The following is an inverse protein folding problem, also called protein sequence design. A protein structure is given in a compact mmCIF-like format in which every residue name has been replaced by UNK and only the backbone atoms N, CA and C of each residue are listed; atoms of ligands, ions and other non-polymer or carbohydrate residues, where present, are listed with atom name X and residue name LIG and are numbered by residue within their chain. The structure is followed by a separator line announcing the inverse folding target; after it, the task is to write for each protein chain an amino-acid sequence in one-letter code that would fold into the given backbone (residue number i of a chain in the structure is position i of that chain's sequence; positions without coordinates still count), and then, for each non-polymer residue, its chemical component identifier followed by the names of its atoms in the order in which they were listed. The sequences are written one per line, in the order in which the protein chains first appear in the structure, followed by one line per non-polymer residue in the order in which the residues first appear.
data_IF_834399525406
#
_entry.id   IF_834399525406
#
_cell.length_a   1.000
_cell.length_b   1.000
_cell.length_c   1.000
_cell.angle_alpha   90.00
_cell.angle_beta   90.00
_cell.angle_gamma   90.00
#
_symmetry.space_group_name_H-M   'P 1'
#
loop_
_entity.id
_entity.type
_entity.pdbx_description
1 polymer ?
#
# COMPACT_ATOMS: atom_id res chain seq x y z
N UNK A 1 4.35 8.49 -10.90
CA UNK A 1 4.67 9.60 -10.98
C UNK A 1 4.19 10.64 -10.87
N UNK A 2 2.65 10.65 -10.54
CA UNK A 2 2.16 11.62 -10.55
C UNK A 2 1.69 11.85 -8.99
N UNK A 3 1.36 10.59 -8.40
CA UNK A 3 1.27 10.69 -6.72
C UNK A 3 2.91 11.21 -5.91
N UNK A 4 4.08 10.78 -7.10
CA UNK A 4 5.48 11.06 -6.48
C UNK A 4 5.40 12.81 -5.88
N UNK A 5 4.83 12.93 -7.24
CA UNK A 5 5.09 14.52 -7.39
C UNK A 5 4.32 15.04 -6.38
N UNK A 6 2.95 14.68 -6.02
CA UNK A 6 2.01 15.10 -5.19
C UNK A 6 2.93 15.02 -3.86
N UNK A 7 3.39 13.97 -3.08
CA UNK A 7 4.11 13.69 -2.15
C UNK A 7 4.95 14.85 -2.11
N UNK A 8 5.92 14.79 -2.77
CA UNK A 8 6.99 16.04 -3.00
C UNK A 8 6.23 17.11 -2.47
N UNK A 9 5.60 17.88 -3.09
CA UNK A 9 4.69 19.33 -2.69
C UNK A 9 4.70 19.39 -1.41
N UNK A 10 3.67 18.17 -1.04
CA UNK A 10 3.44 18.14 0.36
C UNK A 10 4.54 18.01 1.11
N UNK A 11 5.65 17.90 1.61
CA UNK A 11 7.01 17.96 1.93
C UNK A 11 7.55 19.05 1.39
N UNK A 12 7.73 19.69 0.46
CA UNK A 12 8.07 21.15 -0.07
C UNK A 12 6.79 22.51 1.00
N UNK A 13 5.38 22.21 1.23
CA UNK A 13 4.33 22.44 1.76
C UNK A 13 5.18 22.33 3.51
N UNK A 14 5.77 21.87 3.91
CA UNK A 14 5.72 21.11 5.38
C UNK A 14 7.49 21.92 5.15
N UNK A 15 8.19 22.47 5.07
CA UNK A 15 9.21 23.25 4.88
C UNK A 15 10.76 22.53 4.49
N UNK A 16 10.62 21.01 4.04
CA UNK A 16 11.10 20.52 3.33
C UNK A 16 11.94 20.57 2.08
N UNK A 17 12.64 20.83 1.60
CA UNK A 17 13.12 20.94 0.29
C UNK A 17 14.48 20.19 0.66
N UNK A 18 14.24 18.81 -0.01
CA UNK A 18 14.73 17.76 -0.89
C UNK A 18 15.09 17.76 -1.85
N UNK A 19 16.25 17.34 -2.47
CA UNK A 19 16.34 16.51 -3.69
C UNK A 19 15.27 16.01 -3.87
N UNK A 20 14.44 15.90 -5.27
CA UNK A 20 13.50 14.71 -5.47
C UNK A 20 14.09 13.81 -6.09
N UNK A 21 14.12 12.09 -5.00
CA UNK A 21 14.97 10.98 -5.26
C UNK A 21 13.86 10.48 -5.77
N UNK A 22 13.94 8.93 -6.50
CA UNK A 22 13.18 7.90 -6.41
C UNK A 22 13.77 6.60 -5.97
N UNK A 23 13.64 5.83 -5.71
CA UNK A 23 14.00 4.17 -5.63
C UNK A 23 13.40 3.96 -6.90
N UNK A 24 13.51 3.14 -7.73
CA UNK A 24 12.83 2.10 -8.91
C UNK A 24 12.88 0.73 -8.80
N UNK A 25 12.35 0.23 -8.05
CA UNK A 25 12.04 -1.46 -8.31
C UNK A 25 10.87 -1.95 -9.44
N UNK A 26 11.77 -2.77 -10.41
CA UNK A 26 10.83 -3.00 -11.29
C UNK A 26 11.33 -3.76 -12.03
N UNK A 27 10.80 -5.46 -12.64
CA UNK A 27 11.14 -6.02 -13.44
C UNK A 27 11.15 -5.51 -14.93
N UNK A 28 11.38 -4.49 -15.46
CA UNK A 28 11.04 -3.94 -16.53
C UNK A 28 12.42 -3.05 -16.89
N UNK A 29 13.53 -3.32 -16.76
CA UNK A 29 14.82 -2.75 -17.08
C UNK A 29 14.86 -1.60 -17.83
N UNK A 30 13.96 -1.36 -19.32
CA UNK A 30 13.63 -0.22 -20.17
C UNK A 30 13.51 1.05 -19.68
N UNK A 31 12.77 0.47 -17.83
CA UNK A 31 11.82 2.03 -17.73
C UNK A 31 13.04 2.83 -16.85
N UNK A 32 13.82 2.73 -15.90
CA UNK A 32 15.14 3.51 -15.94
C UNK A 32 15.43 4.40 -17.10
N UNK A 33 16.19 4.14 -18.09
CA UNK A 33 16.63 5.15 -19.24
C UNK A 33 15.14 5.67 -19.23
N UNK A 34 13.46 5.27 -19.66
CA UNK A 34 12.70 6.26 -19.64
C UNK A 34 11.87 7.15 -18.94
N UNK A 35 12.17 6.80 -17.49
CA UNK A 35 11.93 7.48 -16.43
C UNK A 35 12.94 8.81 -16.12
N UNK A 36 14.40 8.13 -16.26
CA UNK A 36 15.39 9.88 -16.48
C UNK A 36 15.18 10.33 -17.95
N UNK A 37 14.96 10.21 -18.72
CA UNK A 37 14.65 10.64 -20.15
C UNK A 37 13.24 11.73 -19.65
N UNK A 38 11.90 10.99 -18.81
CA UNK A 38 10.75 11.30 -19.20
C UNK A 38 10.76 12.70 -17.86
N UNK A 39 11.21 12.64 -16.59
CA UNK A 39 11.47 12.89 -15.41
C UNK A 39 12.67 13.19 -14.61
N UNK A 40 13.64 14.27 -15.36
CA UNK A 40 15.45 15.02 -15.52
C UNK A 40 15.12 15.75 -13.99
N UNK A 41 14.28 16.49 -13.19
CA UNK A 41 14.16 16.75 -12.16
C UNK A 41 14.41 15.78 -10.97
N UNK A 42 14.33 14.32 -11.44
CA UNK A 42 14.58 13.43 -10.49
C UNK A 42 15.79 12.32 -10.11
N UNK A 43 15.91 12.80 -9.44
CA UNK A 43 17.08 11.41 -9.03
C UNK A 43 16.88 9.86 -9.36
N UNK A 44 16.87 9.44 -10.26
CA UNK A 44 16.48 8.17 -10.36
C UNK A 44 17.59 7.18 -9.65
N UNK A 45 17.25 6.50 -8.89
CA UNK A 45 17.82 5.49 -8.08
C UNK A 45 17.56 3.72 -8.12
N UNK A 46 18.40 3.22 -8.56
CA UNK A 46 18.05 1.63 -8.76
C UNK A 46 19.24 0.53 -9.90
N UNK A 47 18.67 -0.31 -9.88
CA UNK A 47 20.33 -1.10 -10.59
C UNK A 47 18.92 -1.84 -11.13
N UNK A 48 19.33 -1.38 -13.18
CA UNK A 48 18.84 -1.75 -14.24
C UNK A 48 19.14 -3.48 -14.10
N UNK A 49 20.34 -3.86 -13.54
CA UNK A 49 20.77 -5.44 -13.70
C UNK A 49 20.04 -6.39 -12.95
N UNK A 50 19.04 -5.58 -12.11
CA UNK A 50 18.47 -6.40 -11.10
C UNK A 50 16.77 -6.85 -11.70
N UNK A 51 16.19 -5.81 -12.53
CA UNK A 51 15.18 -5.82 -13.46
C UNK A 51 15.70 -6.81 -14.07
N UNK A 52 16.55 -6.91 -15.08
CA UNK A 52 16.71 -7.93 -15.75
C UNK A 52 17.06 -9.73 -15.48
N UNK A 53 17.20 -9.63 -14.00
CA UNK A 53 17.22 -11.39 -13.69
C UNK A 53 15.98 -11.21 -12.84
N UNK A 54 14.72 -10.54 -12.74
CA UNK A 54 13.73 -10.41 -12.06
C UNK A 54 12.16 -10.55 -13.91
N UNK A 55 12.92 -10.08 -14.89
CA UNK A 55 12.53 -10.19 -16.22
C UNK A 55 12.10 -11.64 -16.36
N UNK A 56 12.67 -12.57 -16.07
CA UNK A 56 12.77 -14.34 -16.76
C UNK A 56 12.48 -15.34 -15.88
N UNK A 57 11.41 -16.06 -15.88
CA UNK A 57 11.15 -16.82 -14.80
C UNK A 57 12.31 -18.02 -14.66
N UNK A 58 12.96 -18.30 -15.94
CA UNK A 58 14.09 -19.36 -15.45
C UNK A 58 15.53 -18.41 -15.00
N UNK A 59 15.18 -17.45 -14.91
CA UNK A 59 16.73 -16.19 -13.87
C UNK A 59 16.03 -15.84 -12.51
N UNK A 60 14.84 -16.12 -12.00
CA UNK A 60 14.18 -15.89 -10.96
C UNK A 60 14.80 -17.13 -9.92
N UNK A 61 15.08 -18.09 -10.39
CA UNK A 61 15.27 -19.34 -9.39
C UNK A 61 16.90 -19.47 -9.32
N UNK A 62 17.55 -18.37 -9.77
CA UNK A 62 18.90 -18.71 -9.08
C UNK A 62 19.28 -17.46 -7.97
N UNK A 63 20.13 -18.17 -7.18
CA UNK A 63 20.34 -17.33 -6.06
C UNK A 63 20.82 -15.82 -5.88
N UNK A 64 20.80 -15.65 -7.17
CA UNK A 64 21.53 -14.12 -7.41
C UNK A 64 20.40 -13.47 -7.37
N UNK A 65 19.34 -13.57 -8.12
CA UNK A 65 17.64 -13.18 -8.30
C UNK A 65 16.89 -13.15 -6.47
N UNK A 66 17.63 -14.41 -5.95
CA UNK A 66 16.86 -13.94 -4.49
C UNK A 66 17.51 -12.33 -3.55
N UNK A 67 18.95 -12.41 -4.31
CA UNK A 67 19.62 -10.86 -3.51
C UNK A 67 19.22 -10.26 -3.42
N UNK A 68 18.88 -9.98 -5.14
CA UNK A 68 18.47 -9.45 -5.97
C UNK A 68 17.07 -8.27 -5.38
N UNK A 69 16.18 -9.35 -5.15
CA UNK A 69 14.48 -8.93 -4.53
C UNK A 69 14.73 -8.65 -3.48
N UNK A 70 15.58 -9.41 -2.37
CA UNK A 70 15.82 -8.90 -0.90
C UNK A 70 16.58 -7.33 -0.78
N UNK A 71 17.37 -7.06 -1.93
CA UNK A 71 17.96 -5.83 -2.25
C UNK A 71 16.54 -4.75 -2.75
N UNK A 72 15.73 -5.06 -3.25
CA UNK A 72 14.99 -4.32 -3.52
C UNK A 72 14.21 -3.94 -2.38
N UNK A 73 13.35 -4.80 -1.57
CA UNK A 73 12.60 -4.74 -0.76
C UNK A 73 13.46 -4.08 0.59
N UNK A 74 14.52 -4.36 0.90
CA UNK A 74 15.06 -3.48 1.60
C UNK A 74 15.32 -1.99 1.42
N UNK A 75 16.14 -1.92 0.00
CA UNK A 75 15.59 -0.47 -0.39
C UNK A 75 13.82 0.53 -0.11
N UNK A 76 13.63 -0.28 -0.80
CA UNK A 76 11.87 0.06 -0.71
C UNK A 76 11.47 0.52 0.74
N UNK A 77 11.61 -0.46 1.93
CA UNK A 77 11.05 -0.08 3.25
C UNK A 77 11.70 0.22 4.08
N UNK A 78 13.35 -0.34 3.94
CA UNK A 78 14.07 0.91 4.76
C UNK A 78 14.99 2.14 4.38
N UNK A 79 14.30 2.81 3.24
CA UNK A 79 15.05 4.07 2.76
C UNK A 79 14.02 4.84 2.06
N UNK A 80 13.03 4.38 1.63
CA UNK A 80 12.15 5.10 1.21
C UNK A 80 11.36 6.04 2.43
N UNK A 81 11.06 6.96 2.15
CA UNK A 81 10.11 7.72 3.12
C UNK A 81 8.80 7.59 2.51
N UNK A 82 8.28 6.95 1.50
CA UNK A 82 7.28 7.10 1.00
C UNK A 82 7.30 5.98 -0.45
N UNK A 83 5.84 4.78 -0.35
CA UNK A 83 5.67 4.08 -1.27
C UNK A 83 4.49 4.45 -2.46
N UNK A 84 4.98 4.31 -3.42
CA UNK A 84 3.67 4.47 -4.89
C UNK A 84 4.26 3.22 -5.45
N UNK A 85 3.05 2.45 -5.57
CA UNK A 85 3.18 1.39 -5.87
C UNK A 85 1.66 0.22 -6.20
N UNK A 86 1.40 -0.82 -6.46
CA UNK A 86 0.28 -1.67 -6.78
C UNK A 86 0.78 -2.63 -5.54
N UNK A 87 -0.58 -2.87 -4.71
CA UNK A 87 -0.53 -3.18 -3.52
C UNK A 87 -1.39 -4.98 -4.14
N UNK A 88 -1.81 -4.98 -5.47
CA UNK A 88 -1.38 -6.70 -5.89
C UNK A 88 -0.30 -7.54 -5.67
N UNK A 89 1.12 -6.40 -6.19
CA UNK A 89 2.04 -7.20 -5.92
C UNK A 89 2.44 -7.33 -4.60
N UNK A 90 2.91 -8.83 -4.12
CA UNK A 90 3.19 -8.96 -2.45
C UNK A 90 4.63 -8.27 -2.81
N UNK A 91 5.56 -7.88 -2.93
CA UNK A 91 6.63 -7.40 -3.10
C UNK A 91 5.96 -5.95 -2.37
N UNK A 92 5.71 -5.28 -2.80
CA UNK A 92 4.99 -3.81 -2.27
C UNK A 92 4.12 -4.09 -1.10
N UNK A 93 3.83 -5.01 -0.82
CA UNK A 93 2.94 -5.42 0.42
C UNK A 93 4.22 -5.76 1.83
N UNK A 94 4.89 -6.37 1.00
CA UNK A 94 6.09 -6.86 2.03
C UNK A 94 6.99 -5.62 2.76
N UNK A 95 7.30 -4.67 1.43
CA UNK A 95 7.76 -3.71 1.59
C UNK A 95 7.68 -2.51 2.52
N UNK A 96 6.04 -2.41 2.72
CA UNK A 96 5.05 -1.58 3.06
C UNK A 96 5.00 -2.36 5.08
N UNK A 97 4.66 -3.58 5.06
CA UNK A 97 5.07 -4.16 6.19
C UNK A 97 6.21 -4.10 7.07
N UNK A 98 7.06 -4.53 6.09
CA UNK A 98 8.55 -4.02 6.82
C UNK A 98 8.75 -2.37 7.13
N UNK A 99 8.34 -1.40 6.51
CA UNK A 99 8.45 -0.06 6.30
C UNK A 99 7.50 0.31 7.93
N UNK A 100 6.40 -0.28 8.27
CA UNK A 100 5.54 -0.12 9.39
C UNK A 100 6.36 -0.66 10.49
N UNK A 101 7.55 -1.21 10.53
CA UNK A 101 8.15 -1.88 11.82
C UNK A 101 9.05 -0.85 12.36
N UNK A 102 9.37 0.17 10.94
CA UNK A 102 10.49 0.68 11.56
C UNK A 102 10.37 2.43 11.89
N UNK A 103 8.94 2.81 11.81
CA UNK A 103 8.64 3.75 12.48
C UNK A 103 7.76 3.58 13.37
N UNK A 104 7.16 4.68 14.15
CA UNK A 104 5.63 4.64 15.10
C UNK A 104 4.51 4.47 14.17
N UNK A 105 4.51 5.02 13.06
CA UNK A 105 2.97 5.06 12.48
C UNK A 105 3.63 5.55 10.90
N UNK A 106 3.77 3.92 10.16
CA UNK A 106 3.64 4.99 8.76
C UNK A 106 3.00 4.11 8.14
N UNK A 107 0.97 3.76 8.82
CA UNK A 107 0.31 3.36 7.93
C UNK A 107 -0.36 3.95 7.16
N UNK A 108 -0.10 4.99 6.66
CA UNK A 108 -0.43 6.43 5.60
C UNK A 108 0.75 6.61 4.83
N UNK A 109 1.73 5.68 4.59
CA UNK A 109 2.95 6.50 3.85
C UNK A 109 3.03 5.48 2.70
N UNK A 110 2.00 5.39 2.14
CA UNK A 110 1.81 4.31 0.64
C UNK A 110 0.53 5.14 -0.31
N UNK A 111 0.84 5.07 -1.53
CA UNK A 111 -0.43 5.06 -2.31
C UNK A 111 -0.36 3.85 -3.28
N UNK A 112 -1.60 3.15 -3.47
CA UNK A 112 -1.36 1.95 -4.01
C UNK A 112 -2.61 2.46 -5.61
N UNK A 113 -1.98 2.10 -6.48
CA UNK A 113 -2.43 2.31 -7.63
C UNK A 113 -3.83 1.78 -8.20
N UNK A 114 -3.73 0.17 -7.38
CA UNK A 114 -4.81 -0.70 -7.37
C UNK A 114 -5.74 -0.99 -6.27
N UNK A 115 -5.56 -2.53 -5.69
CA UNK A 115 -6.14 -2.70 -4.17
C UNK A 115 -5.74 -1.73 -2.93
N UNK A 116 -6.54 -2.00 -1.94
CA UNK A 116 -6.05 -1.55 -0.76
C UNK A 116 -5.17 -2.89 -0.28
N UNK A 117 -4.21 -2.30 1.24
CA UNK A 117 -3.72 -3.68 1.51
C UNK A 117 -4.31 -4.34 1.77
N UNK A 118 -4.13 -6.08 1.87
CA UNK A 118 -4.20 -7.25 2.46
C UNK A 118 -3.53 -7.66 2.42
N UNK A 119 -4.16 -8.78 3.50
CA UNK A 119 -2.84 -10.06 3.07
C UNK A 119 -4.08 -11.50 2.85
N UNK A 120 -3.14 -11.89 2.24
CA UNK A 120 -3.95 -13.82 1.21
C UNK A 120 -4.26 -14.70 2.52
N UNK A 121 -5.57 -14.48 2.18
CA UNK A 121 -6.08 -15.84 3.20
C UNK A 121 -6.48 -14.93 4.83
N UNK A 122 -6.62 -13.64 4.71
CA UNK A 122 -7.14 -12.98 5.31
C UNK A 122 -8.48 -12.95 5.74
N UNK A 123 -9.37 -12.87 6.99
CA UNK A 123 -10.74 -12.99 7.47
C UNK A 123 -11.18 -11.40 6.75
N UNK A 124 -12.22 -11.57 6.17
CA UNK A 124 -12.81 -10.51 5.40
C UNK A 124 -12.73 -9.18 6.02
N UNK A 125 -12.28 -8.15 5.82
CA UNK A 125 -12.25 -6.42 6.02
C UNK A 125 -13.88 -6.02 6.38
N UNK A 126 -14.01 -5.77 7.50
CA UNK A 126 -15.06 -5.17 7.48
C UNK A 126 -14.98 -3.57 7.94
N UNK A 127 -15.95 -2.41 7.69
CA UNK A 127 -16.20 -1.43 7.45
C UNK A 127 -17.96 -1.13 8.41
N UNK A 128 -17.46 -0.21 9.33
CA UNK A 128 -19.01 0.03 9.79
C UNK A 128 -19.64 1.83 9.35
N UNK A 129 -20.93 2.19 8.78
CA UNK A 129 -21.42 2.78 8.59
C UNK A 129 -21.57 3.86 9.88
N UNK A 130 -20.84 5.32 9.66
CA UNK A 130 -21.10 6.13 10.87
C UNK A 130 -22.28 7.36 10.22
N UNK A 131 -22.54 7.14 9.14
CA UNK A 131 -23.37 8.44 8.33
C UNK A 131 -23.99 7.60 7.27
N UNK A 132 -25.27 7.76 7.30
CA UNK A 132 -26.23 7.41 6.58
C UNK A 132 -26.16 7.85 5.17
N UNK A 133 -26.60 7.29 3.96
CA UNK A 133 -26.47 7.60 2.77
C UNK A 133 -27.87 7.22 2.19
N UNK A 134 -28.23 7.70 0.96
CA UNK A 134 -29.12 7.08 0.15
C UNK A 134 -28.38 7.21 -1.19
N UNK A 135 -28.52 6.18 -2.05
CA UNK A 135 -28.03 5.83 -3.18
C UNK A 135 -28.39 7.05 -4.51
N UNK A 136 -27.58 7.64 -5.01
CA UNK A 136 -28.14 8.53 -6.06
C UNK A 136 -28.45 7.84 -7.68
N UNK A 137 -28.16 6.36 -7.43
CA UNK A 137 -27.93 5.46 -8.49
C UNK A 137 -28.24 4.43 -8.63
N UNK A 138 -28.15 3.01 -9.35
CA UNK A 138 -27.82 1.97 -9.44
C UNK A 138 -26.92 1.53 -8.76
N UNK A 139 -26.08 1.89 -9.26
CA UNK A 139 -24.33 1.55 -9.19
C UNK A 139 -23.71 1.34 -6.89
N UNK A 140 -24.64 2.67 -6.55
CA UNK A 140 -24.27 3.33 -5.26
C UNK A 140 -25.27 2.25 -4.28
N UNK A 141 -25.04 1.78 -3.11
CA UNK A 141 -25.98 1.33 -1.84
C UNK A 141 -26.33 2.59 -1.31
N UNK A 142 -27.89 2.28 -0.51
CA UNK A 142 -28.07 2.60 0.91
C UNK A 142 -26.86 2.29 1.73
N UNK A 143 -26.58 2.99 2.76
CA UNK A 143 -26.25 2.80 3.93
C UNK A 143 -27.29 3.97 5.22
N UNK A 144 -27.45 2.32 6.13
CA UNK A 144 -27.87 3.21 7.10
C UNK A 144 -26.89 3.06 8.93
N UNK A 145 -26.77 3.84 9.66
CA UNK A 145 -25.71 3.85 10.50
C UNK A 145 -25.50 2.51 11.33
N UNK A 146 -24.13 2.00 11.35
CA UNK A 146 -24.30 0.66 11.72
C UNK A 146 -24.13 -0.41 10.62
N UNK A 147 -24.56 -0.26 9.52
CA UNK A 147 -24.55 -1.45 8.44
C UNK A 147 -22.62 -1.70 8.31
N UNK A 148 -22.31 -3.10 8.74
CA UNK A 148 -21.31 -3.87 8.44
C UNK A 148 -21.09 -3.92 6.87
N UNK A 149 -19.86 -3.56 6.33
CA UNK A 149 -19.40 -3.65 5.07
C UNK A 149 -18.18 -4.71 4.66
N UNK A 150 -18.76 -5.50 3.77
CA UNK A 150 -17.53 -6.61 3.48
C UNK A 150 -16.58 -5.85 2.49
N UNK A 151 -15.49 -5.41 2.91
CA UNK A 151 -14.89 -4.63 1.73
C UNK A 151 -14.11 -5.51 0.62
N UNK A 152 -14.66 -4.89 -0.75
CA UNK A 152 -13.82 -5.40 -1.87
C UNK A 152 -12.50 -4.70 -2.25
N UNK A 153 -12.18 -3.45 -1.81
CA UNK A 153 -11.83 -2.12 -2.56
C UNK A 153 -11.95 -0.81 -2.78
N UNK A 154 -10.79 0.01 -2.82
CA UNK A 154 -10.94 1.66 -2.53
C UNK A 154 -10.80 1.68 -4.21
N UNK A 155 -11.69 2.64 -4.90
CA UNK A 155 -11.75 2.91 -6.41
C UNK A 155 -10.68 4.36 -6.40
N UNK A 156 -10.44 4.72 -5.45
CA UNK A 156 -9.47 6.45 -5.25
C UNK A 156 -10.07 7.16 -5.79
N UNK A 157 -11.32 7.35 -5.95
CA UNK A 157 -12.12 8.26 -6.45
C UNK A 157 -13.07 9.41 -5.12
N UNK A 158 -13.09 8.45 -4.03
CA UNK A 158 -14.03 9.12 -3.04
C UNK A 158 -14.79 7.51 -2.50
N UNK A 159 -14.65 7.05 -3.88
CA UNK A 159 -16.11 5.87 -3.21
C UNK A 159 -15.06 4.50 -3.00
N UNK A 160 -15.68 3.54 -2.28
CA UNK A 160 -15.34 2.09 -2.24
C UNK A 160 -16.39 1.01 -2.80
N UNK A 161 -16.04 0.05 -2.91
CA UNK A 161 -16.95 -1.20 -3.10
C UNK A 161 -16.84 -2.44 -2.18
N UNK A 162 -17.97 -2.83 -1.84
CA UNK A 162 -18.73 -3.47 -0.96
C UNK A 162 -19.71 -4.36 -0.92
N UNK A 163 -19.40 -5.42 0.06
CA UNK A 163 -21.23 -5.94 0.49
C UNK A 163 -21.39 -5.48 1.97
N UNK A 164 -22.94 -5.04 1.58
CA UNK A 164 -23.59 -4.66 2.84
C UNK A 164 -24.17 -6.14 3.63
N UNK A 165 -23.56 -6.09 4.61
CA UNK A 165 -24.29 -7.18 5.24
C UNK A 165 -25.52 -7.26 5.68
N UNK A 166 -26.45 -6.25 5.98
CA UNK A 166 -27.69 -6.15 6.21
C UNK A 166 -28.65 -6.06 4.30
N UNK A 167 -28.08 -5.62 3.61
CA UNK A 167 -29.27 -5.74 2.38
C UNK A 167 -28.67 -6.46 1.55
N UNK A 168 -27.29 -7.53 1.92
CA UNK A 168 -26.37 -8.68 0.85
C UNK A 168 -26.41 -7.73 -0.64
N UNK A 169 -26.16 -6.29 -1.01
CA UNK A 169 -25.82 -5.84 -2.05
C UNK A 169 -24.52 -5.48 -2.00
N UNK A 170 -23.85 -5.71 -3.51
CA UNK A 170 -22.65 -5.77 -3.93
C UNK A 170 -22.80 -4.56 -4.36
N UNK A 171 -22.35 -2.94 -3.74
CA UNK A 171 -22.24 -2.03 -5.11
C UNK A 171 -21.29 -0.42 -4.29
N UNK A 172 -21.37 0.36 -5.19
CA UNK A 172 -20.26 1.46 -4.35
C UNK A 172 -20.84 2.05 -3.08
N UNK A 173 -20.10 2.58 -2.07
CA UNK A 173 -20.38 3.62 -1.36
C UNK A 173 -19.49 4.63 -0.83
N UNK A 174 -19.62 6.28 -0.40
CA UNK A 174 -19.08 7.01 -0.23
C UNK A 174 -17.64 6.67 0.57
N UNK A 175 -16.41 6.03 0.31
CA UNK A 175 -15.20 5.54 1.78
C UNK A 175 -15.34 6.79 2.88
N UNK A 176 -15.62 7.74 2.96
CA UNK A 176 -15.78 9.00 4.56
C UNK A 176 -16.75 8.85 5.21
N UNK A 177 -17.77 8.04 4.78
CA UNK A 177 -18.73 7.63 5.66
C UNK A 177 -19.04 6.62 6.40
N UNK A 178 -17.65 5.61 6.31
CA UNK A 178 -17.79 4.27 7.12
C UNK A 178 -16.51 4.81 7.73
N UNK A 179 -16.19 3.55 8.43
CA UNK A 179 -14.89 3.09 9.63
C UNK A 179 -14.50 1.97 9.39
N UNK A 180 -13.14 1.31 9.60
CA UNK A 180 -12.91 0.09 9.75
C UNK A 180 -12.91 -0.44 11.27
N UNK A 181 -14.09 -1.25 11.08
CA UNK A 181 -13.84 -2.82 12.28
C UNK A 181 -12.41 -3.16 12.47
N UNK A 182 -11.93 -2.76 14.08
CA UNK A 182 -10.92 -3.85 14.54
C UNK A 182 -11.19 -4.64 14.70
N UNK A 183 -10.95 -5.77 14.29
CA UNK A 183 -11.51 -7.23 14.61
C UNK A 183 -10.58 -7.75 15.44
N UNK A 184 -10.59 -8.30 16.82
CA UNK A 184 -10.13 -8.59 17.85
C UNK A 184 -9.91 -10.30 18.16
N UNK A 185 -8.69 -10.75 18.39
CA UNK A 185 -8.68 -12.51 19.01
C UNK A 185 -8.23 -12.84 19.89
N UNK A 186 -8.46 -13.02 20.77
CA UNK A 186 -7.21 -13.53 22.29
C UNK A 186 -6.47 -14.72 21.52
N UNK A 187 -5.28 -13.96 21.85
CA UNK A 187 -3.59 -14.74 21.81
C UNK A 187 -3.04 -14.50 23.40
N UNK A 188 -2.18 -15.71 23.28
CA UNK A 188 -1.62 -15.83 24.38
C UNK A 188 -0.75 -14.60 24.74
N UNK A 189 -0.85 -14.16 26.17
CA UNK A 189 -0.16 -12.68 26.27
C UNK A 189 1.40 -12.97 27.10
N UNK A 190 1.81 -14.52 27.31
CA UNK A 190 2.97 -14.68 27.97
C UNK A 190 3.58 -14.45 28.57
N UNK A 191 3.04 -13.99 29.75
CA UNK A 191 3.29 -13.11 31.08
C UNK A 191 4.74 -13.64 32.13
N UNK A 192 5.22 -14.62 31.79
CA UNK A 192 6.66 -14.88 32.03
C UNK A 192 7.86 -14.57 30.68
N UNK A 193 7.24 -13.84 29.70
CA UNK A 193 8.51 -13.70 28.73
C UNK A 193 8.80 -11.89 29.12
N UNK A 194 9.61 -11.39 29.75
CA UNK A 194 10.32 -10.02 30.50
C UNK A 194 10.71 -9.99 29.23
N UNK A 195 10.90 -8.62 28.24
CA UNK A 195 10.97 -7.77 27.59
C UNK A 195 12.68 -6.93 28.14
N UNK A 196 13.63 -7.19 27.82
CA UNK A 196 15.02 -6.54 27.91
C UNK A 196 14.77 -5.42 27.64
N UNK A 197 14.55 -4.52 27.63
CA UNK A 197 14.56 -3.03 27.41
C UNK A 197 16.24 -2.56 27.72
N UNK A 198 16.67 -2.70 26.47
CA UNK A 198 18.14 -2.30 26.17
C UNK A 198 17.98 -0.91 25.89
N UNK A 199 17.78 -0.05 26.83
CA UNK A 199 18.22 1.47 26.78
C UNK A 199 19.14 1.87 25.60
#
# INVERSE_FOLDING_TARGET
MYHVEEYYKLKELNGEYDTKRIYLATDEPTLFDEARLKYPEYDIIGDPEISKSAGSLQKRELDDSIMNIITDIYFLSHHCDYLVCTFSSNVCRLSYEIMNSLQPDASAKFTSLDDTFYFSGQVHRLNVALISHKSEGPEEMDLEVGDEIEVAGNHWDGYSKGTNLRTKKTLLYPTFKVTTKIEVFPFASYPNITLNTWT
#
